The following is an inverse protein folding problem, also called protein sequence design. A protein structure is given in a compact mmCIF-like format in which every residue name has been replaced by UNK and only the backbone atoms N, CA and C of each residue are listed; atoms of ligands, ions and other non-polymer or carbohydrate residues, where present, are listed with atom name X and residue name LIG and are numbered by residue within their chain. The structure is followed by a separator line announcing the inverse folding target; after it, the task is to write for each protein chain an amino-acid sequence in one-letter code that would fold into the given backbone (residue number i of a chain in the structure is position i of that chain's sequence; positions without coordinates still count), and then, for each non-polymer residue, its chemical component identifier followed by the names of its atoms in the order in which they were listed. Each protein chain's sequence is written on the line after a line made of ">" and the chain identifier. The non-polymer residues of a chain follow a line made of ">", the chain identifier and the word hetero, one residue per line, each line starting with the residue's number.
data_IF_851044786666
#
_entry.id   IF_851044786666
#
_cell.length_a   1.000
_cell.length_b   1.000
_cell.length_c   1.000
_cell.angle_alpha   90.00
_cell.angle_beta   90.00
_cell.angle_gamma   90.00
#
_symmetry.space_group_name_H-M   'P 1'
#
loop_
_entity.id
_entity.type
_entity.pdbx_description
1 polymer ?
#
# COMPACT_ATOMS: atom_id res chain seq x y z
N UNK A 1 -48.93 0.27 -8.39
CA UNK A 1 -48.28 0.02 -9.49
C UNK A 1 -46.68 1.00 -9.58
N UNK A 2 -46.92 1.87 -8.98
CA UNK A 2 -45.93 2.98 -9.19
C UNK A 2 -44.47 2.87 -8.03
N UNK A 3 -44.91 1.87 -7.57
CA UNK A 3 -43.42 1.63 -6.25
C UNK A 3 -42.63 0.51 -6.96
N UNK A 4 -43.37 -0.50 -7.89
CA UNK A 4 -42.50 -1.54 -8.47
C UNK A 4 -42.13 -0.93 -9.90
N UNK A 5 -42.19 0.30 -10.62
CA UNK A 5 -41.46 0.85 -11.51
C UNK A 5 -40.05 1.45 -11.25
N UNK A 6 -40.22 2.15 -9.45
CA UNK A 6 -38.79 2.64 -9.49
C UNK A 6 -37.70 1.84 -9.19
N UNK A 7 -37.93 0.57 -8.76
CA UNK A 7 -37.15 -0.47 -8.25
C UNK A 7 -36.36 -1.17 -9.88
N UNK A 8 -37.55 -1.32 -10.93
CA UNK A 8 -37.14 -1.45 -12.18
C UNK A 8 -36.07 -0.84 -12.72
N UNK A 9 -36.11 0.71 -12.44
CA UNK A 9 -34.70 1.59 -13.12
C UNK A 9 -33.24 1.92 -12.07
N UNK A 10 -34.05 1.09 -10.64
CA UNK A 10 -32.30 1.22 -10.22
C UNK A 10 -31.94 0.24 -10.72
N UNK A 11 -32.18 -1.36 -11.04
CA UNK A 11 -31.56 -2.45 -11.33
C UNK A 11 -31.14 -2.28 -12.56
N UNK A 12 -31.80 -1.28 -13.55
CA UNK A 12 -31.51 -1.33 -15.10
C UNK A 12 -29.59 -0.47 -15.24
N UNK A 13 -29.60 0.32 -14.00
CA UNK A 13 -28.01 1.12 -14.26
C UNK A 13 -26.90 0.16 -14.04
N UNK A 14 -26.94 -1.14 -13.47
CA UNK A 14 -25.84 -2.15 -13.20
C UNK A 14 -25.06 -2.56 -14.19
N UNK A 15 -25.90 -2.83 -14.91
CA UNK A 15 -25.37 -3.83 -16.27
C UNK A 15 -24.92 -2.95 -17.17
N UNK A 16 -24.81 -1.86 -17.47
CA UNK A 16 -24.42 -1.18 -18.72
C UNK A 16 -22.73 -0.97 -18.43
N UNK A 17 -22.32 -0.70 -17.28
CA UNK A 17 -21.13 -0.68 -16.89
C UNK A 17 -19.75 -1.79 -16.66
N UNK A 18 -20.34 -2.52 -16.84
CA UNK A 18 -19.33 -4.27 -17.26
C UNK A 18 -18.73 -3.66 -18.60
N UNK A 19 -19.90 -4.04 -19.90
CA UNK A 19 -19.70 -3.51 -21.45
C UNK A 19 -19.38 -2.51 -21.49
N UNK A 20 -19.10 -1.47 -21.13
CA UNK A 20 -18.00 -0.26 -21.12
C UNK A 20 -16.37 -0.65 -20.78
N UNK A 21 -16.27 -1.31 -19.39
CA UNK A 21 -14.71 -1.78 -18.96
C UNK A 21 -14.65 -2.73 -20.21
N UNK A 22 -14.97 -3.52 -20.58
CA UNK A 22 -14.68 -4.85 -21.28
C UNK A 22 -14.13 -4.09 -23.07
N UNK A 23 -15.07 -2.95 -23.35
CA UNK A 23 -14.43 -2.31 -24.81
C UNK A 23 -13.03 -1.06 -24.17
N UNK A 24 -12.92 -0.84 -23.15
CA UNK A 24 -11.49 -0.24 -22.47
C UNK A 24 -10.26 -1.33 -22.95
N UNK A 25 -10.30 -2.22 -21.83
CA UNK A 25 -9.19 -3.71 -21.54
C UNK A 25 -8.87 -3.87 -22.74
N UNK A 26 -10.13 -4.64 -23.83
CA UNK A 26 -9.79 -4.97 -25.52
C UNK A 26 -9.09 -3.87 -26.12
N UNK A 27 -9.15 -3.00 -26.07
CA UNK A 27 -8.37 -1.54 -27.08
C UNK A 27 -6.95 -2.08 -26.74
N UNK A 28 -6.63 -1.30 -28.38
CA UNK A 28 -5.43 -1.83 -28.63
C UNK A 28 -5.24 0.22 -28.42
N UNK A 29 -5.87 1.17 -28.29
CA UNK A 29 -5.01 2.07 -28.14
C UNK A 29 -4.97 2.58 -26.97
N UNK A 30 -3.55 3.06 -26.28
CA UNK A 30 -3.11 2.88 -25.01
C UNK A 30 -3.54 4.12 -24.40
N UNK A 31 -3.41 5.25 -25.50
CA UNK A 31 -3.96 6.46 -24.58
C UNK A 31 -5.43 6.59 -24.07
N UNK A 32 -6.15 6.03 -24.59
CA UNK A 32 -8.10 5.41 -24.55
C UNK A 32 -7.77 4.96 -23.42
N UNK A 33 -7.00 3.78 -23.13
CA UNK A 33 -6.76 2.96 -21.69
C UNK A 33 -6.14 4.23 -20.30
N UNK A 34 -5.20 4.66 -20.85
CA UNK A 34 -4.69 5.51 -20.00
C UNK A 34 -5.60 6.29 -19.32
N UNK A 35 -6.56 7.30 -19.96
CA UNK A 35 -7.47 8.42 -19.65
C UNK A 35 -8.90 7.39 -19.25
N UNK A 36 -8.98 6.18 -19.71
CA UNK A 36 -10.27 5.80 -18.77
C UNK A 36 -9.54 4.97 -17.29
N UNK A 37 -8.04 4.70 -17.35
CA UNK A 37 -7.23 4.32 -15.56
C UNK A 37 -7.80 5.50 -15.18
N UNK A 38 -7.73 6.53 -15.60
CA UNK A 38 -7.47 8.11 -14.55
C UNK A 38 -9.07 8.15 -13.90
N UNK A 39 -9.72 7.63 -15.08
CA UNK A 39 -11.35 7.99 -14.68
C UNK A 39 -11.67 6.93 -13.54
N UNK A 40 -11.32 5.51 -13.80
CA UNK A 40 -11.65 4.72 -13.02
C UNK A 40 -11.11 4.95 -11.59
N UNK A 41 -9.91 5.23 -11.71
CA UNK A 41 -9.09 5.72 -10.39
C UNK A 41 -9.75 6.78 -9.55
N UNK A 42 -10.29 8.05 -10.25
CA UNK A 42 -11.18 9.39 -9.96
C UNK A 42 -12.53 8.78 -9.23
N UNK A 43 -12.66 8.00 -9.67
CA UNK A 43 -14.16 7.34 -9.34
C UNK A 43 -14.18 6.23 -8.02
N UNK A 44 -12.51 5.78 -7.76
CA UNK A 44 -12.45 4.87 -6.69
C UNK A 44 -12.57 3.41 -6.85
N UNK A 45 -12.85 3.20 -8.05
CA UNK A 45 -12.16 1.72 -9.05
C UNK A 45 -11.35 1.56 -9.17
N UNK A 46 -10.63 1.06 -7.79
CA UNK A 46 -9.14 0.69 -7.83
C UNK A 46 -8.34 -0.60 -8.46
N UNK A 47 -9.58 -1.52 -8.30
CA UNK A 47 -9.51 -2.39 -9.36
C UNK A 47 -9.50 -2.82 -10.60
N UNK A 48 -10.26 -1.63 -11.10
CA UNK A 48 -10.41 -1.40 -12.74
C UNK A 48 -9.26 -1.20 -13.12
N UNK A 49 -8.52 0.09 -12.43
CA UNK A 49 -7.93 1.26 -12.78
C UNK A 49 -6.06 0.61 -12.69
N UNK A 50 -5.83 -0.10 -11.85
CA UNK A 50 -4.72 -0.81 -11.37
C UNK A 50 -4.47 -2.23 -12.75
N UNK A 51 -5.82 -3.26 -13.17
CA UNK A 51 -5.36 -3.75 -13.65
C UNK A 51 -4.98 -3.03 -15.16
N UNK A 52 -5.57 -1.89 -15.81
CA UNK A 52 -5.41 -0.99 -16.90
C UNK A 52 -3.80 -0.90 -16.76
N UNK A 53 -3.63 -0.46 -15.72
CA UNK A 53 -2.32 -0.01 -15.47
C UNK A 53 -0.88 -0.69 -15.07
N UNK A 54 -1.17 -1.97 -14.95
CA UNK A 54 -0.17 -3.02 -14.84
C UNK A 54 0.22 -2.98 -16.52
N UNK A 55 -0.75 -3.37 -17.46
CA UNK A 55 -0.04 -3.31 -18.92
C UNK A 55 0.41 -2.45 -19.15
N UNK A 56 -0.16 -0.45 -18.92
CA UNK A 56 0.05 0.29 -19.41
C UNK A 56 1.94 0.83 -18.64
N UNK A 57 1.89 0.87 -17.64
CA UNK A 57 3.30 1.01 -17.29
C UNK A 57 4.59 0.01 -18.04
N UNK A 58 4.48 -0.78 -18.73
CA UNK A 58 5.56 -1.53 -19.40
C UNK A 58 5.65 -0.87 -20.86
N UNK A 59 4.19 -1.00 -21.79
CA UNK A 59 4.21 0.06 -23.09
C UNK A 59 4.45 1.25 -22.88
N UNK A 60 3.86 2.38 -21.64
CA UNK A 60 4.00 3.71 -22.13
C UNK A 60 5.61 4.05 -21.32
N UNK A 61 6.42 2.96 -21.13
CA UNK A 61 8.09 3.29 -20.67
C UNK A 61 8.75 4.36 -21.63
N UNK A 62 8.94 5.09 -21.67
CA UNK A 62 9.49 6.30 -22.01
C UNK A 62 8.85 7.35 -22.33
N UNK A 63 7.96 7.32 -22.49
CA UNK A 63 6.60 8.30 -22.70
C UNK A 63 6.35 9.44 -21.16
N UNK A 64 6.15 10.44 -21.67
CA UNK A 64 5.56 11.80 -20.10
C UNK A 64 4.63 10.95 -19.36
N UNK A 65 3.61 9.78 -19.76
CA UNK A 65 2.66 9.53 -19.07
C UNK A 65 3.13 8.34 -17.89
N UNK A 66 4.44 7.59 -18.66
CA UNK A 66 4.83 6.56 -17.24
C UNK A 66 5.16 6.56 -16.05
N UNK A 67 5.76 7.80 -15.84
CA UNK A 67 5.96 8.28 -14.44
C UNK A 67 4.61 8.75 -13.72
N UNK A 68 3.23 8.83 -13.90
CA UNK A 68 2.36 9.23 -13.70
C UNK A 68 1.27 7.76 -13.46
N UNK A 69 2.10 7.12 -14.60
CA UNK A 69 1.33 5.58 -14.57
C UNK A 69 1.53 4.47 -13.15
N UNK A 70 3.09 4.59 -13.13
CA UNK A 70 3.25 3.75 -12.19
C UNK A 70 2.88 4.49 -10.75
N UNK A 71 3.04 5.87 -10.12
CA UNK A 71 2.29 6.58 -9.24
C UNK A 71 1.22 6.01 -8.90
N UNK A 72 0.16 6.10 -10.15
CA UNK A 72 -1.37 5.96 -9.87
C UNK A 72 -1.35 4.42 -9.65
N UNK A 73 -0.66 3.77 -10.58
CA UNK A 73 -1.18 1.74 -10.06
C UNK A 73 -0.27 1.52 -8.45
N UNK A 74 0.92 1.83 -8.30
CA UNK A 74 1.21 2.15 -6.72
C UNK A 74 -0.16 2.49 -5.71
N UNK A 75 -0.53 3.68 -5.78
CA UNK A 75 -1.79 3.71 -5.33
C UNK A 75 -3.11 3.55 -5.59
N UNK A 76 -3.47 3.16 -6.72
CA UNK A 76 -4.65 2.10 -6.90
C UNK A 76 -4.58 1.15 -5.67
N UNK A 77 -3.10 0.44 -5.52
CA UNK A 77 -2.90 -0.97 -4.49
C UNK A 77 -3.22 -0.61 -2.99
N UNK A 78 -2.67 0.38 -2.54
CA UNK A 78 -2.56 1.84 -1.53
C UNK A 78 -4.10 1.66 -0.94
N UNK A 79 -5.19 2.28 -1.80
CA UNK A 79 -6.08 1.79 -2.20
C UNK A 79 -7.52 1.00 -1.54
N UNK A 80 -6.39 -0.11 -2.25
CA UNK A 80 -7.62 -1.16 -2.32
C UNK A 80 -7.02 -2.32 -0.72
N UNK A 81 -5.87 -1.51 -0.16
CA UNK A 81 -5.33 -2.30 1.16
C UNK A 81 -4.57 -3.19 0.71
N UNK A 82 -3.91 -3.67 -0.67
CA UNK A 82 -3.15 -4.43 -1.14
C UNK A 82 -1.40 -3.51 -0.73
N UNK A 83 -1.63 -3.53 0.67
CA UNK A 83 -0.41 -2.87 1.13
C UNK A 83 1.32 -3.21 0.98
N UNK A 84 1.53 -4.38 0.65
CA UNK A 84 2.95 -5.06 -0.03
C UNK A 84 3.02 -5.05 -1.37
N UNK A 85 2.22 -5.37 -2.09
CA UNK A 85 2.23 -4.49 -3.07
C UNK A 85 2.24 -2.89 -3.78
N UNK A 86 1.39 -2.64 -2.86
CA UNK A 86 1.68 -0.71 -3.06
C UNK A 86 3.15 -0.48 -2.64
N UNK A 87 3.84 -0.60 -1.63
CA UNK A 87 5.38 -0.64 -0.79
C UNK A 87 5.75 -1.15 -2.60
N UNK A 88 6.00 -2.21 -2.72
CA UNK A 88 6.78 -3.05 -4.30
C UNK A 88 6.31 -1.50 -5.53
N UNK A 89 5.27 -1.39 -6.11
CA UNK A 89 5.65 -0.48 -7.08
C UNK A 89 5.45 1.33 -6.67
N UNK A 90 5.42 1.73 -5.11
CA UNK A 90 6.49 3.02 -4.64
C UNK A 90 7.89 2.67 -4.66
N UNK A 91 8.22 1.92 -4.36
CA UNK A 91 9.92 1.45 -4.31
C UNK A 91 10.67 1.78 -5.89
N UNK A 92 9.31 0.71 -6.63
CA UNK A 92 9.53 0.87 -8.18
C UNK A 92 9.74 2.04 -9.08
N UNK A 93 8.83 2.79 -8.38
CA UNK A 93 8.55 4.26 -8.47
C UNK A 93 9.96 5.57 -8.18
N UNK A 94 10.15 5.35 -6.95
CA UNK A 94 11.23 6.24 -6.35
C UNK A 94 12.61 5.44 -6.74
N UNK A 95 13.30 4.65 -7.30
CA UNK A 95 13.86 3.52 -7.79
C UNK A 95 14.30 4.24 -9.67
N UNK A 96 12.94 4.30 -10.23
CA UNK A 96 12.94 4.37 -11.74
C UNK A 96 13.06 5.85 -11.67
N UNK A 97 12.51 6.62 -10.94
CA UNK A 97 12.40 8.08 -11.00
C UNK A 97 12.58 8.80 -10.13
N UNK A 98 14.00 8.76 -9.95
CA UNK A 98 15.02 9.39 -8.31
C UNK A 98 14.80 11.08 -8.39
N UNK A 99 14.15 11.41 -9.56
CA UNK A 99 14.02 12.69 -9.74
C UNK A 99 12.40 13.08 -10.24
N UNK A 100 11.96 12.17 -9.65
CA UNK A 100 10.16 12.35 -10.54
C UNK A 100 9.64 13.23 -9.63
N UNK A 101 8.51 14.08 -9.85
CA UNK A 101 7.22 14.55 -9.21
C UNK A 101 6.74 14.01 -7.76
N UNK A 102 6.73 12.93 -7.74
CA UNK A 102 6.18 12.29 -6.94
C UNK A 102 7.28 11.60 -5.87
N UNK A 103 8.89 11.73 -5.79
CA UNK A 103 9.61 10.58 -5.63
C UNK A 103 9.69 10.50 -3.65
N UNK A 104 9.72 11.86 -3.37
CA UNK A 104 9.30 11.86 -2.09
C UNK A 104 8.41 11.70 -1.43
N UNK A 105 7.05 11.36 -1.95
CA UNK A 105 6.12 11.28 -1.85
C UNK A 105 6.15 9.20 -1.70
N UNK A 106 6.66 9.16 -2.87
CA UNK A 106 6.50 7.37 -2.96
C UNK A 106 7.40 6.85 -1.97
N UNK A 107 8.22 7.69 -1.56
CA UNK A 107 9.36 7.18 -0.92
C UNK A 107 8.53 7.04 0.86
N UNK A 108 7.61 8.01 1.27
CA UNK A 108 7.27 7.83 2.35
C UNK A 108 5.96 6.88 1.73
N UNK A 109 5.32 6.74 1.26
CA UNK A 109 4.11 6.15 0.75
C UNK A 109 4.54 4.43 0.87
N UNK A 110 6.01 4.50 0.63
CA UNK A 110 6.00 2.68 0.73
C UNK A 110 6.34 2.25 1.91
N UNK A 111 7.31 3.38 3.01
CA UNK A 111 7.38 3.36 4.14
C UNK A 111 6.27 3.08 4.82
N UNK A 112 5.17 3.97 4.86
CA UNK A 112 3.74 3.75 5.44
C UNK A 112 2.73 2.27 4.76
N UNK A 113 3.27 2.35 3.75
CA UNK A 113 2.13 0.72 3.11
C UNK A 113 2.84 -0.32 3.86
N UNK A 114 4.17 -0.95 4.21
CA UNK A 114 4.91 -1.48 5.14
C UNK A 114 4.20 -1.46 7.00
N UNK A 115 4.19 -0.42 7.30
CA UNK A 115 3.68 0.13 8.64
C UNK A 115 2.11 -0.37 8.88
N UNK A 116 1.31 0.14 7.81
CA UNK A 116 0.29 -0.58 7.51
C UNK A 116 -0.17 -2.65 7.31
N UNK A 117 0.84 -3.00 6.77
CA UNK A 117 0.89 -4.20 6.58
C UNK A 117 1.44 -5.14 7.91
N UNK A 118 1.78 -4.32 8.67
CA UNK A 118 2.98 -4.83 10.00
C UNK A 118 1.78 -5.51 10.89
N UNK A 119 2.25 -7.03 10.86
CA UNK A 119 1.61 -7.79 11.81
C UNK A 119 0.97 -7.71 13.50
N UNK A 120 0.16 -8.21 13.97
CA UNK A 120 0.28 -7.93 15.06
C UNK A 120 1.42 -8.88 15.94
N UNK A 121 1.95 -7.70 17.33
CA UNK A 121 3.19 -8.20 18.05
C UNK A 121 4.11 -9.91 18.28
N UNK A 122 2.30 -10.88 18.09
CA UNK A 122 2.81 -12.02 18.41
C UNK A 122 3.22 -13.04 17.48
N UNK A 123 3.28 -12.33 16.26
CA UNK A 123 3.12 -13.40 15.14
C UNK A 123 5.00 -12.85 14.71
N UNK A 124 5.63 -13.12 13.55
CA UNK A 124 6.64 -12.56 12.89
C UNK A 124 6.92 -11.27 12.87
N UNK A 125 8.04 -10.83 13.49
CA UNK A 125 8.14 -9.08 12.98
C UNK A 125 9.09 -9.13 11.97
N UNK A 126 9.19 -9.60 11.21
CA UNK A 126 10.36 -9.50 9.55
C UNK A 126 9.80 -7.92 9.22
N UNK A 127 8.59 -8.12 8.64
CA UNK A 127 7.70 -6.79 7.90
C UNK A 127 7.67 -5.43 8.86
N UNK A 128 8.20 -5.71 10.03
CA UNK A 128 7.99 -4.55 11.20
C UNK A 128 9.19 -4.25 10.51
N UNK A 129 10.08 -4.61 10.84
CA UNK A 129 12.05 -4.42 10.96
C UNK A 129 11.82 -3.25 9.34
N UNK A 130 11.69 -4.14 7.86
CA UNK A 130 10.89 -3.31 6.42
C UNK A 130 10.59 -2.38 6.84
N UNK A 131 9.45 -1.99 7.94
CA UNK A 131 8.97 -0.91 7.26
C UNK A 131 9.29 0.57 8.48
N UNK A 132 10.59 0.15 9.22
CA UNK A 132 11.10 0.96 10.37
C UNK A 132 12.48 1.60 9.57
N UNK A 133 12.79 0.53 8.61
CA UNK A 133 13.82 0.85 7.83
C UNK A 133 14.17 1.33 6.54
N UNK A 134 12.26 1.28 5.61
CA UNK A 134 12.20 1.97 4.38
C UNK A 134 11.41 3.67 5.38
N UNK A 135 10.99 3.64 6.62
CA UNK A 135 10.83 5.20 7.24
C UNK A 135 11.69 5.52 7.67
N UNK A 136 12.89 4.95 8.20
CA UNK A 136 14.36 5.36 8.77
C UNK A 136 15.23 6.20 6.95
N UNK A 137 15.36 5.48 6.06
CA UNK A 137 15.46 5.99 4.72
C UNK A 137 14.68 7.10 4.12
N UNK A 138 13.26 7.11 4.44
CA UNK A 138 12.71 8.02 3.71
C UNK A 138 13.22 9.82 4.62
N UNK A 139 13.63 9.38 5.99
CA UNK A 139 13.64 10.53 6.70
C UNK A 139 15.10 10.80 6.42
N UNK A 140 16.43 10.15 6.27
CA UNK A 140 17.56 10.75 5.58
C UNK A 140 17.37 11.43 4.39
N UNK A 141 16.71 10.69 3.24
CA UNK A 141 16.95 11.22 2.25
C UNK A 141 16.19 12.32 1.92
N UNK A 142 15.07 12.94 3.13
CA UNK A 142 14.33 14.06 2.53
C UNK A 142 13.70 14.80 4.34
N UNK A 143 15.38 15.08 4.83
CA UNK A 143 15.16 15.57 5.96
C UNK A 143 14.45 16.83 6.58
N UNK A 144 13.94 17.51 5.45
CA UNK A 144 13.48 18.72 5.56
C UNK A 144 11.54 18.57 5.35
N UNK A 145 11.47 17.10 5.13
CA UNK A 145 10.32 16.42 4.83
C UNK A 145 9.06 17.34 5.60
N UNK A 146 7.91 17.73 5.02
CA UNK A 146 6.78 18.21 6.11
C UNK A 146 6.09 16.79 6.92
N UNK A 147 6.74 15.48 6.06
CA UNK A 147 6.51 14.45 6.60
C UNK A 147 7.01 13.36 7.40
N UNK A 148 7.89 13.74 7.74
CA UNK A 148 9.08 13.24 8.82
C UNK A 148 8.71 13.32 10.23
N UNK A 149 8.00 14.28 10.92
CA UNK A 149 7.16 14.03 12.01
C UNK A 149 6.40 12.33 12.25
N UNK A 150 5.69 12.39 10.94
CA UNK A 150 4.60 11.78 10.43
C UNK A 150 5.26 10.24 10.63
N UNK A 151 6.20 10.19 10.30
CA UNK A 151 7.24 8.91 9.87
C UNK A 151 8.31 8.52 11.47
N UNK A 152 8.47 9.72 11.86
CA UNK A 152 9.23 9.28 13.11
C UNK A 152 8.07 8.73 14.06
N UNK A 153 6.50 9.50 13.87
CA UNK A 153 5.62 8.49 14.93
C UNK A 153 5.56 7.00 14.11
N UNK A 154 5.71 6.77 13.40
CA UNK A 154 5.10 5.15 12.65
C UNK A 154 6.32 4.53 13.54
N UNK A 155 7.39 4.61 13.15
CA UNK A 155 8.66 4.30 13.44
C UNK A 155 8.19 3.54 15.11
N UNK A 156 7.99 4.97 16.22
CA UNK A 156 8.19 4.57 17.72
C UNK A 156 7.07 3.69 17.95
N UNK A 157 5.24 3.86 16.95
CA UNK A 157 4.68 2.66 17.20
C UNK A 157 5.08 1.51 16.54
N UNK A 158 6.13 1.24 15.63
CA UNK A 158 6.57 0.07 15.50
C UNK A 158 7.57 -0.76 16.19
N UNK A 159 8.26 0.63 17.22
CA UNK A 159 9.44 -0.07 17.99
C UNK A 159 8.49 -0.12 18.99
N UNK A 160 7.83 0.05 19.35
CA UNK A 160 6.67 -0.63 20.75
C UNK A 160 6.26 -1.76 20.49
N UNK A 161 5.99 -2.34 19.39
CA UNK A 161 5.27 -3.44 19.15
C UNK A 161 6.60 -4.27 19.06
N UNK A 162 7.51 -4.14 18.83
CA UNK A 162 8.76 -4.90 18.73
C UNK A 162 9.17 -5.18 20.56
N UNK A 163 8.55 -4.40 21.23
CA UNK A 163 8.85 -4.32 23.03
C UNK A 163 7.98 -5.12 22.84
N UNK A 164 6.50 -5.03 23.12
CA UNK A 164 5.52 -5.64 23.43
C UNK A 164 5.65 -7.30 22.65
N UNK A 165 6.51 -7.20 22.13
CA UNK A 165 6.34 -8.64 21.85
C UNK A 165 7.70 -9.73 22.84
N UNK A 166 8.42 -8.87 22.86
CA UNK A 166 9.58 -9.15 24.03
C UNK A 166 8.93 -9.53 25.17
N UNK A 167 8.19 -8.81 25.82
CA UNK A 167 7.32 -8.61 27.04
C UNK A 167 6.66 -10.12 26.57
N UNK A 168 5.59 -10.46 25.30
CA UNK A 168 4.70 -11.59 25.73
C UNK A 168 5.74 -12.29 25.49
N UNK A 169 6.60 -12.38 24.89
CA UNK A 169 7.81 -14.04 24.53
C UNK A 169 8.11 -14.18 26.00
N UNK A 170 8.73 -13.12 26.76
CA UNK A 170 9.20 -13.62 28.54
C UNK A 170 8.12 -13.83 29.31
N UNK A 171 6.49 -13.05 29.01
CA UNK A 171 5.99 -13.25 30.02
C UNK A 171 5.17 -15.28 29.70
N UNK A 172 5.38 -15.70 28.13
CA UNK A 172 4.86 -17.00 27.92
C UNK A 172 5.48 -18.02 28.63
N UNK A 173 6.96 -17.46 28.55
CA UNK A 173 8.06 -18.29 29.39
C UNK A 173 8.19 -18.40 30.28
N UNK A 174 7.58 -17.36 31.38
CA UNK A 174 7.70 -17.44 32.83
C UNK A 174 6.22 -18.05 33.05
N UNK A 175 4.85 -18.45 32.33
CA UNK A 175 3.98 -18.89 32.79
C UNK A 175 4.23 -20.76 32.44
N UNK A 176 4.40 -20.62 31.60
CA UNK A 176 5.07 -22.52 30.74
C UNK A 176 6.07 -23.04 31.62
N UNK A 177 7.56 -22.28 32.37
CA UNK A 177 8.62 -22.59 32.82
C UNK A 177 8.78 -23.12 33.95
N UNK A 178 8.21 -23.52 35.17
CA UNK A 178 8.65 -23.75 36.61
C UNK A 178 10.29 -22.97 36.81
N UNK A 179 9.92 -22.27 38.06
CA UNK A 179 10.80 -21.17 38.32
C UNK A 179 12.60 -21.41 38.10
N UNK A 180 12.53 -23.01 38.94
CA UNK A 180 13.38 -23.97 39.07
C UNK A 180 14.26 -23.99 37.77
N UNK A 181 13.31 -23.75 36.65
CA UNK A 181 14.28 -24.39 35.51
C UNK A 181 14.08 -23.25 34.48
N UNK A 182 14.04 -22.29 34.84
CA UNK A 182 14.08 -20.35 34.96
C UNK A 182 15.33 -20.26 34.63
N UNK A 183 16.18 -19.72 33.33
CA UNK A 183 17.86 -19.29 33.53
C UNK A 183 17.60 -18.13 34.58
N UNK A 184 18.59 -17.94 35.39
CA UNK A 184 19.47 -17.24 36.16
C UNK A 184 18.91 -15.98 35.91
N UNK A 185 18.95 -15.27 34.58
CA UNK A 185 18.47 -13.90 34.19
C UNK A 185 16.85 -13.56 34.17
N UNK A 186 15.97 -14.68 34.56
CA UNK A 186 14.30 -14.41 34.57
C UNK A 186 14.01 -14.53 35.42
N UNK A 187 14.67 -15.13 36.81
CA UNK A 187 14.69 -15.75 38.40
C UNK A 187 14.49 -14.33 39.22
N UNK A 188 13.00 -13.62 39.43
CA UNK A 188 12.96 -12.70 39.72
C UNK A 188 12.67 -12.40 41.41
#
# INVERSE_FOLDING_TARGET
>A
MKKYIAIAFISGAFFTSCGEYSKVFKSTDYLYKYEAAKSYFGEGQYNKAATLLEELITILKGTDNAEESLYMLAMAYYNQGDYITASHYFTTYYTTYPRGTYTELARFQAGKSLYLDTPEARLDQSSTYKAIQELQMFMEYHPDSKRKTEAQLMIFGLQDKLVEKEYLSAKLYYDLVPIQEMPPKLRI
#
